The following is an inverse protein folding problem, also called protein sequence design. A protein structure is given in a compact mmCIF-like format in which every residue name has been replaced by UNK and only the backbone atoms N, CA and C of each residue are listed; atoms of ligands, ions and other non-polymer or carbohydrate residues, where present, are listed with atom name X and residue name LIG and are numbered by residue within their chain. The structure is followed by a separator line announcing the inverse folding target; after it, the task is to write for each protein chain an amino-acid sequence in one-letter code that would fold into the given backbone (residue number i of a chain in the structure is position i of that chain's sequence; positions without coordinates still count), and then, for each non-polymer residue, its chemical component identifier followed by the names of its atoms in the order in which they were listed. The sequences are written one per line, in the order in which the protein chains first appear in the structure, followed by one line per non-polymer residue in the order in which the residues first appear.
data_IF_285617900577
#
_entry.id   IF_285617900577
#
_cell.length_a   1.000
_cell.length_b   1.000
_cell.length_c   1.000
_cell.angle_alpha   90.00
_cell.angle_beta   90.00
_cell.angle_gamma   90.00
#
_symmetry.space_group_name_H-M   'P 1'
#
loop_
_entity.id
_entity.type
_entity.pdbx_description
1 polymer ?
#
# COMPACT_ATOMS: atom_id res chain seq x y z
N UNK A 1 16.38 0.45 -21.39
CA UNK A 1 15.17 1.72 -21.87
C UNK A 1 15.88 2.80 -20.66
N UNK A 2 16.30 4.06 -20.83
CA UNK A 2 17.35 5.03 -20.57
C UNK A 2 16.36 5.92 -20.89
N UNK A 3 15.16 6.28 -21.79
CA UNK A 3 14.35 7.44 -22.08
C UNK A 3 13.34 6.66 -23.02
N UNK A 4 12.26 7.16 -23.34
CA UNK A 4 10.92 7.06 -24.46
C UNK A 4 11.92 7.31 -25.93
N UNK A 5 13.00 8.05 -26.18
CA UNK A 5 13.24 8.50 -27.69
C UNK A 5 13.66 6.69 -28.02
N UNK A 6 13.49 5.96 -26.97
CA UNK A 6 14.43 4.66 -27.45
C UNK A 6 13.80 3.81 -28.88
N UNK A 7 14.04 3.37 -29.42
CA UNK A 7 12.90 2.69 -30.59
C UNK A 7 12.65 1.86 -30.21
N UNK A 8 11.91 1.29 -30.31
CA UNK A 8 10.88 -0.16 -29.59
C UNK A 8 12.28 -1.68 -30.43
N UNK A 9 12.18 -2.22 -29.63
CA UNK A 9 13.02 -3.77 -29.52
C UNK A 9 11.78 -4.84 -29.90
N UNK A 10 12.44 -5.21 -30.87
CA UNK A 10 11.72 -6.02 -31.78
C UNK A 10 12.56 -7.97 -31.30
N UNK A 11 11.79 -8.28 -30.41
CA UNK A 11 11.96 -9.95 -30.46
C UNK A 11 11.70 -10.59 -31.58
N UNK A 12 12.87 -11.52 -32.30
CA UNK A 12 12.54 -12.54 -33.35
C UNK A 12 13.12 -13.44 -33.08
N UNK A 13 12.05 -14.88 -33.62
CA UNK A 13 12.83 -15.99 -33.72
C UNK A 13 12.72 -16.22 -35.45
N UNK A 14 14.32 -17.02 -35.76
CA UNK A 14 14.18 -17.34 -37.15
C UNK A 14 13.18 -16.75 -37.68
N UNK A 15 13.49 -15.01 -38.06
CA UNK A 15 12.51 -14.12 -38.81
C UNK A 15 11.07 -13.93 -38.64
N UNK A 16 10.88 -15.04 -37.82
CA UNK A 16 9.53 -14.08 -36.99
C UNK A 16 9.13 -13.65 -36.04
N UNK A 17 8.71 -12.59 -35.92
CA UNK A 17 8.29 -10.95 -34.68
C UNK A 17 7.46 -11.99 -33.89
N UNK A 18 8.46 -12.13 -32.58
CA UNK A 18 7.06 -12.65 -31.24
C UNK A 18 6.37 -11.79 -31.00
N UNK A 19 7.05 -10.65 -30.45
CA UNK A 19 7.06 -9.43 -29.23
C UNK A 19 7.83 -8.22 -29.72
N UNK A 20 7.04 -7.17 -29.51
CA UNK A 20 7.65 -5.34 -29.84
C UNK A 20 7.50 -5.29 -28.05
N UNK A 21 8.45 -5.24 -27.27
CA UNK A 21 8.69 -4.11 -26.38
C UNK A 21 9.00 -2.60 -26.30
N UNK A 22 8.52 -2.00 -25.63
CA UNK A 22 8.02 -0.17 -25.69
C UNK A 22 8.16 0.58 -24.27
N UNK A 23 9.17 1.51 -24.46
CA UNK A 23 9.33 2.23 -23.44
C UNK A 23 8.47 3.43 -23.40
N UNK A 24 7.42 4.02 -22.32
CA UNK A 24 6.49 4.52 -22.12
C UNK A 24 6.54 5.59 -21.07
N UNK A 25 5.86 6.52 -21.09
CA UNK A 25 6.09 7.91 -20.44
C UNK A 25 4.12 7.89 -19.69
N UNK A 26 4.52 7.45 -18.87
CA UNK A 26 2.62 8.18 -18.08
C UNK A 26 2.23 9.42 -17.96
N UNK A 27 3.01 10.24 -18.33
CA UNK A 27 2.97 11.84 -18.31
C UNK A 27 2.44 12.34 -19.56
N UNK A 28 2.97 11.66 -20.75
CA UNK A 28 1.86 11.64 -21.67
C UNK A 28 0.45 11.28 -21.42
N UNK A 29 -0.79 11.83 -21.26
CA UNK A 29 -1.97 11.75 -20.58
C UNK A 29 -2.77 10.51 -21.60
N UNK A 30 -2.07 9.40 -22.30
CA UNK A 30 -2.12 8.17 -22.86
C UNK A 30 -1.13 7.05 -22.84
N UNK A 31 -0.94 6.15 -21.85
CA UNK A 31 -0.31 5.19 -22.48
C UNK A 31 -0.96 4.94 -23.86
N UNK A 32 -0.52 5.44 -24.85
CA UNK A 32 -1.13 5.20 -25.77
C UNK A 32 -1.01 3.17 -26.42
N UNK A 33 -2.39 3.19 -26.98
CA UNK A 33 -2.65 1.76 -27.86
C UNK A 33 -1.36 2.00 -28.34
N UNK A 34 -0.59 0.45 -28.25
CA UNK A 34 0.67 0.58 -29.74
C UNK A 34 0.09 0.28 -30.84
N UNK A 35 0.58 0.57 -31.93
CA UNK A 35 0.60 0.76 -33.63
C UNK A 35 -0.42 -1.36 -33.93
N UNK A 36 -0.73 -0.44 -35.04
CA UNK A 36 -2.14 -1.70 -35.29
C UNK A 36 -1.21 -2.92 -34.87
N UNK A 37 -1.40 -4.08 -33.92
CA UNK A 37 -1.01 -5.13 -33.91
C UNK A 37 -1.08 -6.31 -34.67
N UNK A 38 -0.22 -6.68 -35.32
CA UNK A 38 -0.33 -8.16 -35.83
C UNK A 38 -0.58 -9.28 -35.31
N UNK A 39 -1.57 -9.90 -35.75
CA UNK A 39 -2.36 -11.23 -35.00
C UNK A 39 -0.84 -11.68 -34.78
N UNK A 40 -0.96 -12.60 -33.36
CA UNK A 40 0.34 -13.49 -32.59
C UNK A 40 1.65 -12.76 -32.06
N UNK A 41 1.82 -11.06 -32.56
CA UNK A 41 3.08 -10.72 -31.85
C UNK A 41 2.28 -10.12 -30.51
N UNK A 42 2.86 -10.20 -29.59
CA UNK A 42 2.92 -9.65 -28.03
C UNK A 42 3.35 -7.95 -27.61
N UNK A 43 2.64 -7.63 -26.87
CA UNK A 43 2.79 -5.86 -27.17
C UNK A 43 3.31 -5.83 -25.39
N UNK A 44 4.04 -5.40 -25.12
CA UNK A 44 5.05 -5.10 -24.12
C UNK A 44 5.67 -3.81 -23.84
N UNK A 45 4.52 -3.09 -22.89
CA UNK A 45 5.17 -1.91 -22.59
C UNK A 45 6.33 -1.77 -21.07
N UNK A 46 6.99 -1.08 -21.23
CA UNK A 46 7.53 -0.41 -19.91
C UNK A 46 7.49 0.77 -19.15
N UNK A 47 7.09 1.07 -18.21
CA UNK A 47 7.53 2.72 -17.64
C UNK A 47 8.20 2.65 -16.63
N UNK A 48 9.48 2.96 -16.79
CA UNK A 48 10.56 3.20 -15.57
C UNK A 48 9.95 3.60 -14.71
N UNK A 49 10.62 3.70 -13.15
CA UNK A 49 10.75 4.17 -11.86
C UNK A 49 10.35 5.28 -12.00
N UNK A 50 11.42 5.98 -12.49
CA UNK A 50 11.20 7.85 -12.65
C UNK A 50 9.76 8.32 -13.10
N UNK A 51 8.95 7.38 -13.79
CA UNK A 51 7.96 8.53 -14.28
C UNK A 51 6.71 7.39 -13.62
N UNK A 52 6.85 6.34 -12.70
CA UNK A 52 5.49 6.71 -12.28
C UNK A 52 4.87 7.41 -11.04
N UNK A 53 3.33 7.70 -11.50
CA UNK A 53 2.63 8.30 -10.76
C UNK A 53 2.43 7.74 -9.62
N UNK A 54 2.22 8.51 -8.31
CA UNK A 54 1.73 8.41 -6.96
C UNK A 54 0.72 7.45 -7.03
N UNK A 55 0.25 6.51 -6.64
CA UNK A 55 -0.90 6.27 -5.94
C UNK A 55 -1.17 4.73 -6.60
N UNK A 56 -2.67 4.48 -6.68
CA UNK A 56 -3.20 3.59 -7.32
C UNK A 56 -3.07 3.43 -9.11
N UNK A 57 -2.51 2.61 -9.78
CA UNK A 57 -2.47 1.74 -10.99
C UNK A 57 -3.79 2.19 -11.63
N UNK A 58 -5.29 2.22 -11.19
CA UNK A 58 -6.52 2.57 -11.36
C UNK A 58 -6.30 4.15 -11.63
N UNK A 59 -5.83 4.90 -10.69
CA UNK A 59 -5.72 6.79 -10.83
C UNK A 59 -4.98 7.38 -12.20
N UNK A 60 -4.56 6.08 -13.03
CA UNK A 60 -3.61 6.78 -14.43
C UNK A 60 -3.21 5.78 -15.19
N UNK A 61 -3.90 5.03 -15.34
CA UNK A 61 -3.83 3.93 -16.11
C UNK A 61 -4.68 3.62 -16.50
N UNK A 62 -5.91 3.58 -17.81
CA UNK A 62 -7.42 2.90 -18.59
C UNK A 62 -7.47 1.77 -18.44
N UNK A 63 -7.91 0.83 -17.57
CA UNK A 63 -7.85 -0.62 -17.60
C UNK A 63 -8.54 -0.89 -19.19
N UNK A 64 -9.27 0.06 -19.68
CA UNK A 64 -9.92 -0.21 -21.54
C UNK A 64 -8.74 0.29 -22.23
N UNK A 65 -7.80 -0.11 -21.84
CA UNK A 65 -6.68 0.69 -22.75
C UNK A 65 -6.13 -0.50 -23.63
N UNK A 66 -6.54 -0.55 -24.61
CA UNK A 66 -6.45 -1.26 -25.62
C UNK A 66 -4.88 -1.85 -26.11
N UNK A 67 -4.58 -2.68 -26.72
CA UNK A 67 -3.59 -3.47 -27.66
C UNK A 67 -2.66 -3.87 -26.67
N UNK A 68 -1.91 -3.11 -25.10
CA UNK A 68 -0.80 -3.64 -24.70
C UNK A 68 -1.14 -5.46 -23.62
N UNK A 69 -0.47 -6.22 -24.32
CA UNK A 69 -0.45 -8.10 -23.44
C UNK A 69 0.07 -7.70 -21.88
N UNK A 70 1.05 -7.02 -21.64
CA UNK A 70 2.07 -6.68 -20.63
C UNK A 70 2.16 -5.43 -20.47
N UNK A 71 2.09 -4.70 -19.14
CA UNK A 71 2.97 -3.49 -18.99
C UNK A 71 3.70 -3.46 -17.93
N UNK A 72 4.97 -3.50 -17.38
CA UNK A 72 5.99 -3.76 -16.60
C UNK A 72 5.97 -2.01 -16.23
N UNK A 73 5.48 -1.86 -15.19
CA UNK A 73 5.37 -1.14 -14.31
C UNK A 73 6.89 -0.90 -13.57
N UNK A 74 7.56 -0.01 -13.49
CA UNK A 74 8.77 -0.08 -12.51
C UNK A 74 8.56 1.02 -11.45
N UNK A 75 9.40 0.79 -10.44
CA UNK A 75 8.98 1.19 -9.12
C UNK A 75 8.26 1.34 -8.28
N UNK A 76 8.12 2.00 -7.23
CA UNK A 76 7.15 1.72 -5.75
C UNK A 76 7.25 0.81 -4.72
N UNK A 77 7.15 0.96 -3.71
CA UNK A 77 7.18 -0.01 -2.50
C UNK A 77 6.44 -1.19 -2.42
N UNK A 78 5.10 -1.48 -2.85
CA UNK A 78 4.28 -2.57 -3.08
C UNK A 78 4.39 -3.21 -4.01
N UNK A 79 3.63 -4.25 -4.43
CA UNK A 79 2.92 -4.72 -5.61
C UNK A 79 1.81 -4.68 -6.20
N UNK A 80 1.56 -3.95 -7.04
CA UNK A 80 0.21 -3.99 -7.46
C UNK A 80 -0.03 -4.43 -9.10
N UNK A 81 -1.12 -4.77 -9.19
CA UNK A 81 -1.58 -5.37 -10.75
C UNK A 81 -3.08 -4.83 -10.94
N UNK A 82 -2.91 -4.46 -12.20
CA UNK A 82 -4.33 -4.09 -12.89
C UNK A 82 -4.51 -5.04 -14.02
N UNK A 83 -5.73 -5.46 -13.94
CA UNK A 83 -6.48 -6.35 -15.21
C UNK A 83 -6.48 -5.32 -16.47
N UNK A 84 -5.92 -5.41 -17.59
CA UNK A 84 -6.27 -4.60 -18.95
C UNK A 84 -7.47 -5.28 -19.23
N UNK A 85 -7.60 -5.08 -20.90
CA UNK A 85 -8.61 -5.76 -21.49
C UNK A 85 -7.94 -6.62 -22.41
N UNK A 86 -6.81 -6.61 -22.70
CA UNK A 86 -6.01 -7.58 -23.41
C UNK A 86 -4.80 -8.09 -22.68
N UNK A 87 -4.97 -7.20 -21.63
CA UNK A 87 -3.65 -8.04 -20.98
C UNK A 87 -3.53 -7.48 -19.11
N UNK A 88 -2.36 -7.27 -18.97
CA UNK A 88 -1.89 -7.14 -17.24
C UNK A 88 -0.87 -5.76 -17.31
N UNK A 89 -1.66 -4.83 -16.41
CA UNK A 89 -0.25 -3.94 -15.61
C UNK A 89 0.10 -4.50 -14.47
N UNK A 90 1.33 -4.52 -14.21
CA UNK A 90 2.26 -5.06 -13.56
C UNK A 90 3.25 -4.22 -12.74
N UNK A 91 3.42 -3.71 -11.14
CA UNK A 91 4.54 -3.35 -10.57
C UNK A 91 4.61 -4.46 -9.72
N UNK A 92 5.88 -4.76 -9.55
CA UNK A 92 6.39 -5.66 -8.81
C UNK A 92 6.13 -5.25 -7.33
N UNK A 93 6.84 -4.02 -7.93
CA UNK A 93 7.43 -3.54 -5.86
C UNK A 93 8.40 -3.51 -5.94
N UNK A 94 9.03 -3.62 -4.93
CA UNK A 94 10.88 -3.63 -4.30
C UNK A 94 11.26 -4.86 -4.50
N UNK A 95 12.47 -5.00 -5.20
CA UNK A 95 12.64 -6.44 -4.67
C UNK A 95 13.52 -7.00 -3.32
N UNK A 96 13.80 -5.75 -2.66
CA UNK A 96 14.33 -5.89 -1.42
C UNK A 96 13.82 -4.48 -0.42
N UNK A 97 12.29 -5.08 0.18
CA UNK A 97 12.49 -3.97 1.82
C UNK A 97 13.81 -3.55 2.56
N UNK A 98 13.75 -2.01 2.39
CA UNK A 98 14.29 -0.94 3.22
C UNK A 98 14.17 -0.44 4.54
N UNK A 99 12.64 -0.68 5.12
CA UNK A 99 11.95 -0.43 5.70
C UNK A 99 11.03 -1.50 6.34
N UNK A 100 10.48 -1.31 7.56
CA UNK A 100 9.69 -2.12 8.19
C UNK A 100 8.12 -2.09 8.04
N UNK A 101 7.90 -0.66 6.87
CA UNK A 101 6.44 -0.59 6.17
C UNK A 101 6.64 -1.60 4.72
N UNK A 102 7.89 -2.24 4.31
CA UNK A 102 7.38 -3.16 2.92
C UNK A 102 7.50 -4.76 3.58
N UNK A 103 6.02 -4.77 4.05
CA UNK A 103 5.92 -6.22 5.14
C UNK A 103 5.66 -7.27 3.89
N UNK A 104 6.08 -8.62 4.81
CA UNK A 104 5.90 -10.07 3.63
C UNK A 104 6.66 -10.35 2.70
N UNK A 105 6.85 -11.09 2.09
CA UNK A 105 7.25 -11.59 0.57
C UNK A 105 7.73 -10.40 -0.43
N UNK A 106 9.11 -10.47 -0.50
CA UNK A 106 9.38 -9.26 -1.98
C UNK A 106 10.43 -10.43 -2.90
N UNK A 107 10.19 -10.03 -4.06
CA UNK A 107 11.29 -9.95 -5.18
C UNK A 107 11.10 -9.51 -6.03
N UNK A 108 11.14 -10.58 -7.73
CA UNK A 108 10.52 -10.07 -8.92
C UNK A 108 9.79 -11.31 -9.62
N UNK A 109 8.97 -10.18 -10.45
CA UNK A 109 7.96 -11.33 -11.16
C UNK A 109 8.80 -11.59 -11.92
N UNK A 110 8.50 -13.08 -12.26
CA UNK A 110 8.52 -13.87 -13.24
C UNK A 110 6.85 -13.73 -14.28
N UNK A 111 6.84 -13.46 -15.45
CA UNK A 111 5.64 -13.30 -16.18
C UNK A 111 5.99 -14.00 -17.50
N UNK A 112 4.97 -14.63 -17.81
CA UNK A 112 4.65 -15.80 -18.91
C UNK A 112 3.50 -15.33 -19.70
N UNK A 113 3.17 -14.99 -20.60
CA UNK A 113 2.54 -14.87 -21.83
C UNK A 113 2.16 -15.86 -23.06
N UNK A 114 1.27 -16.40 -22.86
CA UNK A 114 0.86 -17.42 -23.85
C UNK A 114 0.83 -17.13 -25.35
N UNK A 115 0.61 -17.70 -26.11
CA UNK A 115 0.43 -17.52 -27.86
C UNK A 115 -1.16 -16.92 -27.88
N UNK A 116 -1.94 -17.00 -27.24
CA UNK A 116 -3.43 -17.03 -26.79
C UNK A 116 -3.60 -15.87 -26.02
N UNK A 117 -2.56 -15.16 -25.71
CA UNK A 117 -2.96 -13.86 -24.87
C UNK A 117 -3.35 -14.36 -23.05
N UNK A 118 -3.11 -15.58 -22.74
CA UNK A 118 -3.44 -16.00 -21.51
C UNK A 118 -1.88 -15.51 -20.39
N UNK A 119 -1.81 -14.90 -19.57
CA UNK A 119 -0.78 -14.44 -18.96
C UNK A 119 -0.63 -15.21 -17.32
N UNK A 120 0.05 -15.74 -17.08
CA UNK A 120 0.95 -16.44 -16.42
C UNK A 120 1.65 -15.29 -15.35
N UNK A 121 1.78 -15.51 -14.09
CA UNK A 121 2.77 -14.45 -13.17
C UNK A 121 2.80 -15.42 -12.03
N UNK A 122 4.28 -15.19 -11.51
CA UNK A 122 4.69 -16.25 -10.74
C UNK A 122 5.96 -15.01 -9.13
N UNK A 123 5.75 -14.72 -8.69
CA UNK A 123 6.78 -14.12 -7.85
C UNK A 123 7.42 -14.79 -7.67
N UNK A 124 9.03 -14.54 -7.78
CA UNK A 124 10.38 -14.93 -8.14
C UNK A 124 11.15 -14.25 -6.24
N UNK A 125 11.14 -14.50 -5.17
CA UNK A 125 11.61 -14.21 -3.87
C UNK A 125 12.62 -14.18 -4.34
N UNK A 126 13.46 -12.90 -4.09
CA UNK A 126 14.72 -12.44 -3.86
C UNK A 126 15.10 -11.61 -3.09
N UNK A 127 14.21 -11.49 -1.97
CA UNK A 127 14.71 -10.50 -0.58
C UNK A 127 15.12 -11.49 0.64
N UNK A 128 16.39 -11.12 0.88
CA UNK A 128 17.29 -11.57 1.73
C UNK A 128 17.23 -11.30 3.27
N UNK A 129 16.24 -10.32 3.23
CA UNK A 129 15.73 -9.58 4.35
C UNK A 129 13.96 -9.39 4.27
N UNK A 130 13.42 -10.01 5.04
CA UNK A 130 11.64 -9.77 5.50
C UNK A 130 11.55 -9.69 6.50
N UNK A 131 10.69 -8.36 5.94
CA UNK A 131 9.99 -7.57 7.69
C UNK A 131 8.21 -8.34 7.73
N UNK A 132 7.96 -8.39 9.43
CA UNK A 132 6.61 -9.07 9.57
C UNK A 132 5.95 -8.20 10.67
N UNK A 133 4.96 -8.12 10.35
CA UNK A 133 4.40 -7.42 11.55
C UNK A 133 3.08 -8.13 12.07
N UNK A 134 2.98 -8.63 13.31
CA UNK A 134 1.84 -9.78 13.84
C UNK A 134 1.39 -9.10 15.49
N UNK A 135 -0.01 -8.63 15.21
CA UNK A 135 -0.26 -8.38 16.39
C UNK A 135 -1.06 -9.45 16.86
N UNK A 136 -1.15 -9.35 18.03
CA UNK A 136 -1.67 -9.87 19.37
C UNK A 136 -2.30 -9.88 20.14
N UNK A 137 -3.19 -10.89 21.04
CA UNK A 137 -4.29 -9.89 22.33
C UNK A 137 -3.43 -10.83 23.17
N UNK A 138 -3.70 -10.23 24.18
CA UNK A 138 -3.37 -10.56 26.17
C UNK A 138 -4.43 -10.37 26.94
N UNK A 139 -5.25 -11.00 27.01
CA UNK A 139 -6.22 -11.48 28.41
C UNK A 139 -5.47 -11.18 29.83
N UNK A 140 -5.91 -10.96 30.75
CA UNK A 140 -5.70 -11.06 32.19
C UNK A 140 -5.90 -12.94 32.42
N UNK A 141 -6.35 -13.78 31.71
CA UNK A 141 -6.10 -15.08 31.32
C UNK A 141 -4.60 -15.65 30.91
N UNK A 142 -4.77 -14.95 30.27
CA UNK A 142 -3.13 -15.03 29.00
C UNK A 142 -2.31 -16.05 29.84
N UNK A 143 -1.61 -17.08 29.87
CA UNK A 143 -0.56 -17.54 30.32
C UNK A 143 0.81 -17.43 29.52
N UNK A 144 1.98 -17.46 29.99
CA UNK A 144 3.26 -17.38 29.33
C UNK A 144 3.39 -18.02 28.01
N UNK A 145 2.91 -20.00 28.62
CA UNK A 145 3.36 -20.80 27.56
C UNK A 145 1.91 -20.28 26.54
N UNK A 146 1.36 -20.12 26.63
CA UNK A 146 0.00 -20.19 25.98
C UNK A 146 0.12 -18.93 25.11
N UNK A 147 1.20 -17.59 25.35
CA UNK A 147 1.84 -16.60 24.73
C UNK A 147 3.20 -17.16 23.81
N UNK A 148 3.78 -17.62 24.23
CA UNK A 148 4.90 -18.46 23.10
C UNK A 148 4.00 -19.26 22.49
N UNK A 149 3.51 -20.09 22.31
CA UNK A 149 2.48 -21.10 21.73
C UNK A 149 1.65 -20.36 20.53
N UNK A 150 1.37 -19.11 20.71
CA UNK A 150 0.54 -18.44 19.92
C UNK A 150 1.47 -17.64 19.05
N UNK A 151 2.58 -17.23 19.50
CA UNK A 151 3.62 -16.58 18.70
C UNK A 151 4.63 -17.75 17.92
N UNK A 152 4.78 -18.96 18.05
CA UNK A 152 5.44 -20.06 17.63
C UNK A 152 4.23 -20.52 16.39
N UNK A 153 3.09 -20.42 17.02
CA UNK A 153 1.88 -20.69 15.67
C UNK A 153 2.24 -19.94 14.89
N UNK A 154 2.25 -18.87 14.52
CA UNK A 154 2.00 -17.56 13.77
C UNK A 154 3.77 -17.78 13.16
N UNK A 155 4.40 -17.73 13.50
CA UNK A 155 5.50 -18.29 12.44
C UNK A 155 5.72 -19.38 11.56
N UNK A 156 5.58 -20.45 11.95
CA UNK A 156 4.93 -21.37 11.33
C UNK A 156 3.96 -21.15 10.14
N UNK A 157 3.32 -20.55 10.59
CA UNK A 157 2.43 -20.14 9.60
C UNK A 157 2.80 -19.71 7.95
N UNK A 158 4.48 -18.81 7.71
CA UNK A 158 5.04 -17.94 7.25
C UNK A 158 5.82 -19.36 6.79
N UNK A 159 5.65 -19.07 5.05
CA UNK A 159 6.57 -20.01 4.32
C UNK A 159 7.92 -19.53 4.23
N UNK A 160 8.96 -19.86 4.68
CA UNK A 160 10.27 -19.47 4.21
C UNK A 160 10.95 -19.83 2.84
N UNK A 161 11.44 -19.08 2.40
CA UNK A 161 12.31 -19.14 1.55
C UNK A 161 13.87 -19.20 1.57
N UNK A 162 14.66 -20.20 1.03
CA UNK A 162 15.97 -20.33 0.69
C UNK A 162 16.87 -19.36 0.28
N UNK A 163 16.32 -18.27 0.25
CA UNK A 163 17.22 -16.96 -0.03
C UNK A 163 16.85 -15.68 1.28
N UNK A 164 16.32 -15.89 2.22
CA UNK A 164 15.58 -15.34 3.03
C UNK A 164 16.88 -15.83 4.38
N UNK A 165 17.38 -14.98 4.97
CA UNK A 165 18.63 -14.81 5.99
C UNK A 165 18.02 -14.65 6.46
N UNK A 166 17.20 -13.23 7.11
CA UNK A 166 17.29 -12.32 8.20
C UNK A 166 15.80 -12.43 8.15
N UNK A 167 15.04 -12.56 9.33
CA UNK A 167 13.37 -12.18 9.56
C UNK A 167 13.48 -10.56 10.88
N UNK A 168 13.25 -9.70 10.26
CA UNK A 168 12.79 -9.07 11.59
C UNK A 168 11.13 -9.30 11.90
N UNK A 169 10.70 -9.59 12.77
CA UNK A 169 9.57 -9.46 13.48
C UNK A 169 8.94 -8.21 14.21
N UNK A 170 8.33 -7.17 14.18
CA UNK A 170 7.48 -6.66 14.86
C UNK A 170 6.46 -7.08 15.05
N UNK A 171 6.14 -7.74 17.02
CA UNK A 171 5.28 -7.97 17.57
C UNK A 171 4.19 -6.76 18.61
N UNK A 172 3.59 -6.70 17.81
CA UNK A 172 2.44 -5.46 18.25
C UNK A 172 1.41 -6.45 19.33
N UNK A 173 1.62 -6.09 20.50
CA UNK A 173 0.59 -7.29 21.66
C UNK A 173 -0.44 -6.05 22.11
N UNK A 174 -1.40 -6.26 21.65
CA UNK A 174 -2.63 -5.74 22.53
C UNK A 174 -3.12 -6.55 23.65
N UNK A 175 -3.27 -5.52 25.40
CA UNK A 175 -3.95 -6.11 26.23
C UNK A 175 -3.75 -5.99 27.34
N UNK A 176 -4.16 -6.25 28.77
CA UNK A 176 -3.55 -6.36 29.82
C UNK A 176 -3.41 -8.11 30.65
N UNK A 177 -2.52 -7.49 31.95
CA UNK A 177 -2.22 -8.73 32.90
C UNK A 177 -0.77 -9.24 33.37
N UNK A 178 -0.60 -9.73 34.16
CA UNK A 178 0.68 -10.16 34.57
C UNK A 178 1.59 -11.00 33.22
N UNK A 179 1.41 -11.28 32.51
CA UNK A 179 2.38 -11.57 31.33
C UNK A 179 2.16 -10.17 30.67
N UNK A 180 0.84 -9.47 30.29
CA UNK A 180 1.34 -8.38 29.33
C UNK A 180 2.51 -6.81 29.85
N UNK A 181 2.40 -7.06 31.70
CA UNK A 181 3.02 -6.33 32.10
C UNK A 181 4.47 -6.77 31.99
N UNK A 182 4.63 -7.62 32.27
CA UNK A 182 6.14 -8.39 32.52
C UNK A 182 7.03 -8.03 31.73
N UNK A 183 6.12 -8.02 30.23
CA UNK A 183 6.86 -7.83 28.77
C UNK A 183 7.33 -6.23 28.91
N UNK A 184 7.10 -5.24 29.68
CA UNK A 184 7.89 -4.07 29.84
C UNK A 184 8.98 -4.16 30.76
N UNK A 185 10.00 -5.65 30.86
CA UNK A 185 10.98 -5.93 31.39
C UNK A 185 11.64 -6.65 30.04
N UNK A 186 12.88 -6.04 29.37
CA UNK A 186 13.83 -6.39 28.58
C UNK A 186 14.61 -8.05 28.42
N UNK A 187 14.81 -7.88 29.99
CA UNK A 187 14.66 -9.77 29.93
C UNK A 187 13.80 -10.52 30.13
N UNK A 188 12.52 -10.46 30.64
CA UNK A 188 11.06 -11.13 30.11
C UNK A 188 11.27 -11.06 28.71
N UNK A 189 11.20 -9.88 28.05
CA UNK A 189 11.35 -10.24 26.53
C UNK A 189 12.11 -11.30 26.12
N UNK A 190 13.52 -10.63 26.56
CA UNK A 190 14.22 -12.31 26.19
C UNK A 190 14.58 -13.27 25.99
N UNK A 191 13.79 -13.95 27.75
CA UNK A 191 13.59 -15.30 27.65
C UNK A 191 12.28 -15.77 27.14
N UNK A 192 11.10 -14.61 26.46
CA UNK A 192 10.57 -15.04 25.42
C UNK A 192 10.65 -15.24 23.91
N UNK A 193 11.79 -14.20 23.66
CA UNK A 193 12.73 -15.20 22.62
C UNK A 193 12.80 -16.10 22.36
N UNK A 194 13.71 -16.33 23.46
CA UNK A 194 14.94 -17.49 23.28
C UNK A 194 13.62 -19.09 23.71
N UNK A 195 12.53 -18.39 24.44
CA UNK A 195 11.33 -19.87 23.56
C UNK A 195 10.91 -20.07 22.92
N UNK A 196 10.50 -19.02 22.22
CA UNK A 196 9.77 -18.74 20.37
C UNK A 196 10.30 -19.52 19.70
N UNK A 197 12.15 -18.90 19.39
CA UNK A 197 13.17 -19.65 18.65
C UNK A 197 13.37 -21.25 19.13
N UNK A 198 13.32 -21.98 20.38
CA UNK A 198 13.39 -23.29 20.32
C UNK A 198 12.45 -23.76 20.26
N UNK A 199 11.42 -23.76 20.31
CA UNK A 199 9.83 -24.13 19.15
C UNK A 199 9.48 -24.15 17.79
N UNK A 200 10.36 -22.95 17.60
CA UNK A 200 10.41 -22.83 15.93
C UNK A 200 11.32 -22.76 15.00
N UNK A 201 12.08 -23.73 15.70
CA UNK A 201 13.06 -24.30 15.03
C UNK A 201 13.29 -25.34 13.86
N UNK A 202 12.83 -25.34 12.81
CA UNK A 202 12.73 -26.50 11.66
C UNK A 202 14.00 -26.80 11.30
N UNK A 203 14.50 -28.18 11.40
CA UNK A 203 15.66 -28.54 11.24
C UNK A 203 16.37 -28.49 9.68
N UNK A 204 16.74 -27.17 9.00
CA UNK A 204 16.93 -27.41 7.97
C UNK A 204 17.30 -25.64 7.02
N UNK A 205 16.57 -24.75 7.57
CA UNK A 205 16.72 -23.53 7.65
C UNK A 205 16.93 -22.26 8.60
N UNK A 206 18.57 -22.25 8.31
CA UNK A 206 18.88 -20.66 9.73
C UNK A 206 18.10 -19.69 8.85
N UNK A 207 16.87 -19.68 9.16
CA UNK A 207 16.64 -18.04 9.29
C UNK A 207 16.81 -17.11 10.39
N UNK A 208 17.80 -16.21 10.23
CA UNK A 208 18.24 -15.41 11.97
C UNK A 208 16.89 -14.60 11.69
N UNK A 209 16.02 -14.58 12.95
CA UNK A 209 15.10 -14.25 13.40
C UNK A 209 15.24 -12.73 14.54
N UNK A 210 15.01 -11.56 14.14
CA UNK A 210 14.83 -10.62 14.79
C UNK A 210 13.75 -9.96 15.10
N UNK A 211 13.70 -10.33 17.10
CA UNK A 211 12.15 -9.88 17.49
C UNK A 211 12.33 -8.39 17.89
N UNK A 212 10.91 -8.30 17.84
CA UNK A 212 10.98 -6.44 18.29
C UNK A 212 9.34 -6.48 18.86
N UNK A 213 9.48 -5.80 20.28
CA UNK A 213 7.56 -5.82 20.72
C UNK A 213 7.44 -4.15 21.10
N UNK A 214 6.34 -4.41 20.29
CA UNK A 214 5.20 -3.36 20.54
C UNK A 214 4.41 -3.66 21.42
N UNK A 215 4.19 -2.70 22.60
CA UNK A 215 3.05 -2.83 23.06
C UNK A 215 1.64 -1.85 23.69
N UNK A 216 0.50 -2.22 22.94
CA UNK A 216 -0.67 -1.33 23.15
C UNK A 216 -1.25 -1.86 24.36
N UNK A 217 -1.58 -1.07 25.18
CA UNK A 217 -2.84 -1.02 26.42
C UNK A 217 -3.91 -1.51 25.60
N UNK A 218 -4.83 -2.23 26.44
CA UNK A 218 -6.05 -2.57 25.66
C UNK A 218 -6.96 -1.38 26.30
N UNK A 219 -7.20 -0.39 24.90
CA UNK A 219 -8.11 0.95 25.12
C UNK A 219 -9.19 0.29 24.55
N UNK A 220 -10.28 -0.30 25.25
CA UNK A 220 -11.48 -0.24 25.20
C UNK A 220 -12.22 0.86 25.11
N UNK A 221 -11.34 2.44 25.45
CA UNK A 221 -11.63 3.79 25.07
C UNK A 221 -11.43 3.91 23.53
N UNK A 222 -10.62 3.10 22.86
CA UNK A 222 -9.99 4.22 21.58
C UNK A 222 -11.53 4.34 20.58
N UNK A 223 -11.78 3.01 20.07
CA UNK A 223 -13.36 3.00 19.55
C UNK A 223 -14.06 3.91 20.36
N UNK A 224 -14.30 4.12 21.43
CA UNK A 224 -15.18 5.09 22.12
C UNK A 224 -14.86 6.03 22.22
N UNK A 225 -14.04 6.57 21.96
CA UNK A 225 -13.10 7.59 21.94
C UNK A 225 -13.23 8.38 20.76
N UNK A 226 -12.29 7.54 19.76
CA UNK A 226 -12.92 7.98 18.41
C UNK A 226 -13.94 8.11 17.70
N UNK A 227 -15.44 7.64 17.98
CA UNK A 227 -16.61 7.71 17.93
C UNK A 227 -16.79 9.16 18.66
N UNK A 228 -16.34 9.35 20.01
CA UNK A 228 -16.55 10.46 20.57
C UNK A 228 -15.95 11.67 19.91
N UNK A 229 -14.79 11.66 19.38
CA UNK A 229 -13.92 12.64 18.38
C UNK A 229 -15.16 12.78 17.01
N UNK A 230 -15.41 11.75 17.01
CA UNK A 230 -16.12 12.06 15.18
C UNK A 230 -17.55 12.82 15.93
N UNK A 231 -18.14 12.44 16.90
CA UNK A 231 -19.41 13.05 17.01
C UNK A 231 -19.38 14.35 17.72
N UNK A 232 -18.30 14.52 18.49
CA UNK A 232 -17.84 16.00 18.70
C UNK A 232 -17.51 16.83 17.30
N UNK A 233 -16.58 16.32 16.33
CA UNK A 233 -16.09 16.74 15.43
C UNK A 233 -17.53 16.84 14.42
N UNK A 234 -18.34 16.27 14.45
CA UNK A 234 -19.41 16.41 13.30
C UNK A 234 -20.35 17.33 13.93
N UNK A 235 -20.61 17.48 15.26
CA UNK A 235 -21.23 18.11 15.71
C UNK A 235 -20.74 19.80 15.47
N UNK A 236 -19.88 20.00 15.80
CA UNK A 236 -19.11 21.20 16.20
C UNK A 236 -19.19 21.72 14.50
N UNK A 237 -18.93 21.02 12.96
CA UNK A 237 -19.19 20.83 12.10
C UNK A 237 -20.16 21.40 11.86
N UNK A 238 -21.19 20.89 12.44
CA UNK A 238 -22.81 21.44 12.11
C UNK A 238 -23.29 21.93 12.45
N UNK A 239 -22.84 23.07 13.81
CA UNK A 239 -22.61 23.96 14.47
C UNK A 239 -22.19 25.74 13.79
N UNK A 240 -20.92 25.00 13.22
CA UNK A 240 -20.14 25.96 12.68
C UNK A 240 -20.88 26.15 11.19
N UNK A 241 -21.21 25.05 10.62
CA UNK A 241 -21.88 25.47 8.90
C UNK A 241 -23.16 25.24 9.25
N UNK A 242 -23.79 25.97 10.52
CA UNK A 242 -25.43 25.82 10.52
C UNK A 242 -25.92 27.09 9.24
N UNK A 243 -26.37 27.04 9.00
CA UNK A 243 -26.91 27.93 7.44
C UNK A 243 -27.89 29.05 7.85
N UNK A 244 -27.99 29.24 9.62
CA UNK A 244 -28.41 30.31 10.46
C UNK A 244 -27.04 31.40 10.61
N UNK A 245 -26.16 31.06 10.67
CA UNK A 245 -24.49 31.76 11.47
C UNK A 245 -24.20 32.56 10.07
N UNK A 246 -23.69 34.15 10.66
CA UNK A 246 -23.45 35.04 9.55
C UNK A 246 -21.71 34.48 9.55
N UNK A 247 -21.19 33.18 9.84
CA UNK A 247 -20.31 32.66 9.61
C UNK A 247 -19.16 32.91 8.30
N UNK A 248 -19.96 32.54 7.18
CA UNK A 248 -19.27 32.48 6.02
C UNK A 248 -19.49 34.10 5.31
N UNK A 249 -20.46 34.88 5.28
CA UNK A 249 -20.41 36.19 5.33
C UNK A 249 -19.02 37.23 5.88
N UNK A 250 -19.10 36.41 7.35
CA UNK A 250 -17.86 37.09 7.63
C UNK A 250 -16.35 36.56 7.47
N UNK A 251 -16.10 35.48 7.13
CA UNK A 251 -15.08 34.90 6.48
C UNK A 251 -15.07 35.61 4.47
N UNK A 252 -15.82 35.65 4.09
CA UNK A 252 -15.67 36.96 3.06
C UNK A 252 -14.85 38.00 2.64
N UNK A 253 -15.10 38.87 3.86
CA UNK A 253 -15.01 40.13 4.26
C UNK A 253 -13.42 39.99 3.57
N UNK A 254 -12.45 39.40 4.22
CA UNK A 254 -10.83 39.51 3.61
C UNK A 254 -10.89 39.50 2.31
N UNK A 255 -11.71 38.88 1.60
CA UNK A 255 -11.53 38.61 0.03
C UNK A 255 -12.26 40.01 -0.34
N UNK A 256 -13.37 40.58 0.13
CA UNK A 256 -13.67 41.99 -0.19
C UNK A 256 -13.05 42.98 -0.77
N UNK A 257 -12.07 42.83 0.23
CA UNK A 257 -10.94 44.23 0.11
C UNK A 257 -10.01 44.07 -1.31
N UNK A 258 -9.68 42.52 -1.79
CA UNK A 258 -8.82 42.47 -2.60
C UNK A 258 -9.73 42.79 -4.12
N UNK A 259 -9.20 44.09 -4.51
CA UNK A 259 -9.63 44.54 -5.65
C UNK A 259 -9.23 44.01 -7.15
N UNK A 260 -8.56 42.94 -7.07
CA UNK A 260 -8.15 42.00 -8.12
C UNK A 260 -9.70 41.30 -8.61
N UNK A 261 -9.37 41.13 -9.63
CA UNK A 261 -10.01 40.13 -10.64
C UNK A 261 -10.29 38.36 -9.84
N UNK A 262 -9.57 38.18 -9.47
CA UNK A 262 -9.50 36.84 -8.58
C UNK A 262 -9.97 36.85 -7.18
N UNK A 263 -9.56 37.85 -6.39
CA UNK A 263 -10.53 38.17 -4.93
C UNK A 263 -11.80 38.19 -4.84
N UNK A 264 -12.60 39.00 -6.37
CA UNK A 264 -13.75 38.91 -6.78
C UNK A 264 -14.48 37.03 -7.10
N UNK A 265 -13.99 36.85 -7.51
CA UNK A 265 -14.09 35.48 -7.79
C UNK A 265 -14.18 34.71 -6.40
N UNK A 266 -12.81 34.37 -5.90
CA UNK A 266 -13.42 33.97 -4.47
C UNK A 266 -14.54 34.24 -3.63
N UNK A 267 -14.35 35.55 -3.48
CA UNK A 267 -15.74 36.29 -3.00
C UNK A 267 -17.07 35.20 -2.98
N UNK A 268 -17.32 35.66 -4.54
CA UNK A 268 -18.16 35.25 -4.68
C UNK A 268 -18.60 33.42 -4.76
N UNK A 269 -17.35 32.51 -5.18
CA UNK A 269 -17.34 31.30 -4.98
C UNK A 269 -17.59 30.76 -3.23
N UNK A 270 -16.80 31.60 -2.40
CA UNK A 270 -17.08 31.67 -0.85
C UNK A 270 -18.87 31.83 -0.53
N UNK A 271 -19.25 33.26 -1.17
CA UNK A 271 -20.85 32.90 -1.05
C UNK A 271 -21.61 32.20 -1.46
N UNK A 272 -21.20 31.32 -2.96
CA UNK A 272 -22.56 30.81 -3.42
C UNK A 272 -22.05 29.12 -2.47
N UNK A 273 -21.17 28.89 -2.42
CA UNK A 273 -20.70 27.81 -1.37
C UNK A 273 -22.09 26.63 -1.21
N UNK A 274 -22.32 25.78 -0.97
CA UNK A 274 -23.46 25.02 -0.82
C UNK A 274 -22.84 24.10 0.25
N UNK A 275 -22.96 25.37 1.75
CA UNK A 275 -22.64 24.78 3.26
C UNK A 275 -22.98 23.14 3.43
N UNK A 276 -24.18 22.54 2.87
CA UNK A 276 -24.35 21.11 2.83
C UNK A 276 -23.37 20.45 2.47
N UNK A 277 -23.09 20.53 1.32
CA UNK A 277 -22.18 19.50 0.48
C UNK A 277 -20.45 19.89 1.27
N UNK A 278 -20.24 21.17 1.29
CA UNK A 278 -18.82 21.48 2.63
C UNK A 278 -19.17 20.27 4.17
N UNK A 279 -20.17 20.60 4.03
CA UNK A 279 -20.32 19.92 5.48
C UNK A 279 -20.32 18.23 5.71
N UNK A 280 -20.81 17.94 4.82
CA UNK A 280 -20.59 16.28 3.99
C UNK A 280 -19.38 15.85 3.52
N UNK A 281 -18.73 16.86 2.65
CA UNK A 281 -17.63 16.41 2.49
C UNK A 281 -16.51 16.33 3.58
N UNK A 282 -16.34 17.35 4.57
CA UNK A 282 -15.59 17.46 5.87
C UNK A 282 -15.44 16.32 6.54
N UNK A 283 -17.01 15.73 6.72
CA UNK A 283 -17.81 14.42 7.24
C UNK A 283 -16.82 13.12 6.19
N UNK A 284 -16.85 13.05 5.50
CA UNK A 284 -16.33 12.23 4.31
C UNK A 284 -14.90 11.97 4.33
N UNK A 285 -14.59 13.34 5.01
CA UNK A 285 -12.69 12.94 4.70
C UNK A 285 -12.16 12.64 6.42
N UNK A 286 -12.87 13.41 7.35
CA UNK A 286 -13.22 13.44 8.79
C UNK A 286 -13.16 11.77 8.49
N UNK A 287 -13.93 10.84 8.59
CA UNK A 287 -14.05 9.36 8.38
C UNK A 287 -12.71 8.40 8.15
N UNK A 288 -11.91 9.37 7.35
CA UNK A 288 -11.01 8.72 6.75
C UNK A 288 -9.68 9.14 7.52
N UNK A 289 -9.56 9.95 8.61
CA UNK A 289 -8.86 10.03 9.55
C UNK A 289 -8.83 9.24 11.40
N UNK A 290 -10.03 8.76 11.13
CA UNK A 290 -10.03 8.00 12.53
C UNK A 290 -10.70 6.66 12.18
N UNK A 291 -10.52 5.86 10.77
CA UNK A 291 -10.38 4.64 10.41
C UNK A 291 -8.74 4.65 10.28
#
# INVERSE_FOLDING_TARGET
FSSENESPVEITERGHLLAVISCLNPSSRSIGTPGPSKPGVVQIGIIPEGDVPPGPLEGWIDAESNGWHYLAIGGGDRSQSLRLSQGLAHAPGTPQPLRSTGLGSHGCAFIEIDPYGGIHHELIRTATLRWERVGLDCSTSTSWEELVERMALHLLEYETSPVETLWNIEWVLGGKGDVFDSLSDLRRQRDLWDAIDRDGNTPGASVRRRHTLTREPFESGREHEAANLLQEFSETIGAVLAPQEPFWAERAKPFADLTSTWGRQLATLVHNADTHKVAEEARRLARGWWT
#
